data_IF_808767759851
#
_entry.id   IF_808767759851
#
_cell.length_a   1.000
_cell.length_b   1.000
_cell.length_c   1.000
_cell.angle_alpha   90.00
_cell.angle_beta   90.00
_cell.angle_gamma   90.00
#
_symmetry.space_group_name_H-M   'P 1'
#
loop_
_entity.id
_entity.type
_entity.pdbx_description
1 polymer ?
#
# COMPACT_ATOMS: atom_id res chain seq x y z
N UNK A 1 48.57 38.57 -11.84
CA UNK A 1 47.08 38.06 -12.31
C UNK A 1 46.47 37.18 -12.52
N UNK A 2 45.98 36.27 -11.65
CA UNK A 2 45.00 35.50 -11.03
C UNK A 2 43.96 34.90 -12.26
N UNK A 3 43.63 33.97 -11.38
CA UNK A 3 42.61 32.92 -11.65
C UNK A 3 42.91 31.91 -12.80
N UNK A 4 43.22 30.52 -12.70
CA UNK A 4 43.46 29.91 -13.72
C UNK A 4 43.26 28.27 -12.59
N UNK A 5 41.86 28.17 -12.02
CA UNK A 5 41.83 27.18 -10.88
C UNK A 5 40.62 26.76 -10.22
N UNK A 6 39.49 27.02 -10.78
CA UNK A 6 38.25 26.17 -10.18
C UNK A 6 37.37 25.71 -11.54
N UNK A 7 37.81 24.14 -11.62
CA UNK A 7 37.02 23.72 -12.58
C UNK A 7 36.82 22.09 -12.12
N UNK A 8 36.53 21.49 -10.77
CA UNK A 8 36.66 20.20 -10.75
C UNK A 8 35.70 19.96 -9.57
N UNK A 9 34.88 20.45 -9.35
CA UNK A 9 33.64 20.33 -8.31
C UNK A 9 32.35 20.15 -8.71
N UNK A 10 31.73 19.27 -9.64
CA UNK A 10 30.66 19.69 -10.13
C UNK A 10 29.55 18.06 -10.27
N UNK A 11 30.34 17.23 -9.64
CA UNK A 11 30.18 15.70 -9.34
C UNK A 11 29.71 14.79 -8.17
N UNK A 12 29.77 15.90 -7.16
CA UNK A 12 28.50 14.98 -5.92
C UNK A 12 27.45 15.99 -5.72
N UNK A 13 26.40 15.02 -6.31
CA UNK A 13 25.14 15.19 -5.77
C UNK A 13 23.76 14.27 -6.37
N UNK A 14 24.57 13.29 -6.83
CA UNK A 14 23.57 12.09 -7.50
C UNK A 14 23.09 10.98 -6.55
N UNK A 15 23.35 11.15 -5.27
CA UNK A 15 23.12 9.64 -4.26
C UNK A 15 22.48 10.24 -3.17
N UNK A 16 21.21 10.74 -3.38
CA UNK A 16 19.90 10.67 -2.13
C UNK A 16 18.94 10.83 -2.81
N UNK A 17 18.89 10.41 -3.42
CA UNK A 17 17.14 10.02 -3.85
C UNK A 17 16.88 9.03 -3.00
N UNK A 18 15.47 9.37 -2.59
CA UNK A 18 14.84 8.02 -1.56
C UNK A 18 14.36 7.32 -2.58
N UNK A 19 14.69 6.08 -1.81
CA UNK A 19 13.92 5.07 -2.61
C UNK A 19 12.51 5.00 -2.38
N UNK A 20 12.08 4.50 -3.96
CA UNK A 20 10.76 5.25 -3.90
C UNK A 20 10.82 3.66 -5.29
N UNK A 21 9.57 2.89 -4.85
CA UNK A 21 8.81 1.69 -5.82
C UNK A 21 7.72 2.19 -5.44
N UNK A 22 7.68 1.89 -7.54
CA UNK A 22 6.30 2.04 -7.79
C UNK A 22 5.27 0.56 -7.80
N UNK A 23 4.17 0.67 -6.97
CA UNK A 23 3.54 -0.55 -7.14
C UNK A 23 1.99 -0.67 -7.98
N UNK A 24 1.82 -1.53 -9.14
CA UNK A 24 1.07 -0.78 -9.99
C UNK A 24 -0.49 -0.41 -9.71
N UNK A 25 -1.11 -0.10 -10.30
CA UNK A 25 -2.35 0.38 -10.42
C UNK A 25 -3.38 -1.40 -9.87
N UNK A 26 -4.49 -0.98 -9.50
CA UNK A 26 -5.12 -2.09 -8.95
C UNK A 26 -6.48 -1.83 -8.83
N UNK A 27 -7.23 -2.67 -8.62
CA UNK A 27 -8.66 -2.67 -8.34
C UNK A 27 -9.33 -3.88 -7.37
N UNK A 28 -9.66 -3.53 -6.14
CA UNK A 28 -9.90 -4.61 -5.17
C UNK A 28 -11.74 -4.71 -5.08
N UNK A 29 -12.48 -6.14 -4.96
CA UNK A 29 -13.49 -6.18 -4.50
C UNK A 29 -13.77 -5.76 -2.90
N UNK A 30 -14.51 -5.18 -3.08
CA UNK A 30 -14.80 -4.79 -1.51
C UNK A 30 -16.27 -5.49 -0.90
N UNK A 31 -15.91 -6.64 0.26
CA UNK A 31 -17.30 -7.46 0.34
C UNK A 31 -18.47 -6.73 0.78
N UNK A 32 -19.61 -6.55 1.06
CA UNK A 32 -20.67 -6.33 1.76
C UNK A 32 -20.91 -6.56 2.68
N UNK A 33 -20.27 -7.57 3.20
CA UNK A 33 -20.50 -7.56 4.80
C UNK A 33 -19.06 -6.77 5.14
N UNK A 34 -19.37 -6.69 7.22
CA UNK A 34 -18.15 -6.02 7.81
C UNK A 34 -18.27 -7.00 8.56
N UNK A 35 -18.19 -8.13 8.59
CA UNK A 35 -17.61 -9.16 8.89
C UNK A 35 -16.35 -9.93 8.57
N UNK A 36 -15.99 -9.40 7.20
CA UNK A 36 -14.57 -10.37 6.64
C UNK A 36 -14.24 -9.23 5.66
N UNK A 37 -12.29 -9.39 6.01
CA UNK A 37 -11.34 -8.90 5.00
C UNK A 37 -10.96 -9.32 4.23
N UNK A 38 -11.37 -8.64 2.68
CA UNK A 38 -11.31 -9.08 1.28
C UNK A 38 -9.90 -8.66 1.30
N UNK A 39 -8.57 -9.39 0.75
CA UNK A 39 -7.40 -9.23 0.55
C UNK A 39 -6.93 -9.56 -1.18
N UNK A 40 -5.78 -8.66 -1.36
CA UNK A 40 -5.69 -9.21 -2.82
C UNK A 40 -4.24 -8.84 -2.88
N UNK A 41 -3.33 -9.64 -3.23
CA UNK A 41 -1.71 -9.48 -3.66
C UNK A 41 -1.52 -8.15 -4.91
N UNK A 42 -0.91 -7.26 -4.12
CA UNK A 42 0.03 -6.32 -4.87
C UNK A 42 0.49 -6.81 -5.85
N UNK A 43 1.00 -6.30 -7.27
CA UNK A 43 1.62 -6.60 -8.87
C UNK A 43 3.00 -6.28 -8.41
N UNK A 44 3.26 -5.92 -7.33
CA UNK A 44 4.61 -5.39 -7.09
C UNK A 44 5.73 -6.30 -7.89
N UNK A 45 6.72 -5.55 -8.91
CA UNK A 45 7.52 -6.02 -9.47
C UNK A 45 8.63 -5.75 -9.13
N UNK A 46 8.92 -4.70 -8.29
CA UNK A 46 10.16 -4.61 -8.02
C UNK A 46 10.43 -4.61 -6.12
N UNK A 47 11.81 -4.80 -5.58
CA UNK A 47 11.55 -4.47 -4.29
C UNK A 47 13.04 -3.81 -3.75
N UNK A 48 13.12 -3.06 -3.08
CA UNK A 48 14.18 -2.15 -2.47
C UNK A 48 15.40 -3.44 -2.75
N UNK A 49 16.97 -3.18 -3.50
CA UNK A 49 18.10 -3.42 -3.50
C UNK A 49 18.83 -4.03 -2.26
N UNK A 50 18.17 -3.29 -1.14
CA UNK A 50 18.46 -4.26 0.30
C UNK A 50 17.61 -4.07 1.23
N UNK A 51 16.81 -4.75 2.00
CA UNK A 51 15.86 -4.68 2.90
C UNK A 51 16.07 -3.86 3.99
N UNK A 52 14.79 -2.92 3.89
CA UNK A 52 14.62 -1.22 4.65
C UNK A 52 14.00 -2.02 6.03
N UNK A 53 14.10 -0.66 6.52
CA UNK A 53 13.51 -1.09 8.38
C UNK A 53 12.35 -1.01 8.40
N UNK A 54 11.81 0.98 7.44
CA UNK A 54 10.76 1.21 7.42
C UNK A 54 10.21 1.30 5.94
N UNK A 55 9.16 1.22 5.49
CA UNK A 55 8.45 1.58 4.02
C UNK A 55 7.01 2.23 4.46
N UNK A 56 6.98 3.33 4.39
CA UNK A 56 5.63 3.70 3.82
C UNK A 56 4.79 3.68 2.38
N UNK A 57 3.64 3.05 2.93
CA UNK A 57 3.07 3.47 1.20
C UNK A 57 2.01 4.17 1.06
N UNK A 58 1.83 5.24 0.08
CA UNK A 58 0.90 6.01 -0.16
C UNK A 58 0.56 6.09 -1.47
N UNK A 59 -0.67 6.71 -1.54
CA UNK A 59 -1.69 6.50 -2.89
C UNK A 59 -2.56 7.05 -2.80
N UNK A 60 -3.78 7.30 -3.54
CA UNK A 60 -5.29 7.27 -3.70
C UNK A 60 -6.30 6.28 -4.00
N UNK A 61 -6.91 6.41 -2.13
CA UNK A 61 -8.45 5.05 -3.21
C UNK A 61 -9.43 6.03 -3.89
N UNK A 62 -10.20 5.55 -4.71
CA UNK A 62 -11.57 5.78 -5.20
C UNK A 62 -12.58 4.97 -5.04
N UNK A 63 -13.86 4.83 -4.62
CA UNK A 63 -14.43 4.39 -4.38
C UNK A 63 -15.91 4.48 -4.92
N UNK A 64 -17.09 3.75 -5.37
CA UNK A 64 -18.24 4.47 -5.73
C UNK A 64 -19.20 5.04 -4.69
N UNK A 65 -19.10 4.36 -4.03
CA UNK A 65 -20.16 4.66 -2.54
C UNK A 65 -19.68 5.21 -1.76
N UNK A 66 -20.55 5.87 -0.66
CA UNK A 66 -19.80 6.01 0.48
C UNK A 66 -20.15 5.42 1.56
N UNK A 67 -18.41 5.59 2.18
CA UNK A 67 -18.35 4.42 3.60
C UNK A 67 -17.62 4.71 4.46
N UNK A 68 -17.04 3.95 5.00
CA UNK A 68 -16.02 4.17 6.14
C UNK A 68 -15.65 2.42 6.00
N UNK A 69 -14.11 2.62 5.12
CA UNK A 69 -13.13 1.15 5.53
C UNK A 69 -12.15 1.17 6.44
N UNK A 70 -12.34 0.02 6.82
CA UNK A 70 -10.11 -0.58 7.53
C UNK A 70 -9.51 -1.17 6.45
N UNK A 71 -8.49 -0.69 6.08
CA UNK A 71 -7.52 -1.29 5.60
C UNK A 71 -6.27 -1.84 6.81
N UNK A 72 -6.08 -3.08 6.03
CA UNK A 72 -5.28 -4.35 6.51
C UNK A 72 -3.73 -4.44 5.44
N UNK A 73 -2.91 -5.05 5.97
CA UNK A 73 -1.96 -5.51 5.07
C UNK A 73 -1.18 -6.68 6.09
N UNK A 74 -0.50 -7.65 4.92
CA UNK A 74 -0.44 -8.91 5.14
C UNK A 74 1.20 -9.49 4.63
N UNK A 75 1.98 -9.64 4.52
CA UNK A 75 3.09 -9.94 4.25
C UNK A 75 3.33 -11.59 3.87
N UNK A 76 2.47 -12.16 4.33
CA UNK A 76 2.06 -14.01 3.97
C UNK A 76 0.63 -14.54 2.72
N UNK A 77 0.35 -14.96 2.39
CA UNK A 77 -0.87 -15.39 2.28
C UNK A 77 -2.02 -15.39 3.78
N UNK A 78 -2.78 -14.68 4.06
CA UNK A 78 -3.84 -13.86 4.54
C UNK A 78 -4.48 -15.13 5.55
N UNK A 79 -5.19 -16.14 4.26
CA UNK A 79 -5.87 -17.16 4.61
C UNK A 79 -5.75 -18.31 3.60
N UNK A 80 -6.64 -19.69 4.14
CA UNK A 80 -5.93 -20.40 3.13
C UNK A 80 -7.05 -20.51 1.98
N UNK A 81 -8.41 -19.97 2.02
CA UNK A 81 -9.17 -19.90 1.25
C UNK A 81 -9.26 -18.52 -0.24
N UNK A 82 -8.69 -19.17 -1.24
CA UNK A 82 -8.34 -17.69 -2.20
C UNK A 82 -9.52 -18.22 -3.86
N UNK A 83 -10.16 -17.57 -4.05
CA UNK A 83 -11.35 -17.40 -5.06
C UNK A 83 -10.70 -16.27 -6.11
N UNK A 84 -10.20 -16.88 -7.35
CA UNK A 84 -9.81 -16.09 -8.42
C UNK A 84 -8.84 -14.39 -8.09
N UNK A 85 -7.42 -14.66 -6.93
CA UNK A 85 -6.45 -14.35 -6.50
C UNK A 85 -6.95 -13.73 -5.48
N UNK A 86 -8.29 -13.63 -4.76
CA UNK A 86 -8.91 -12.38 -4.01
C UNK A 86 -9.34 -13.52 -2.70
N UNK A 87 -8.71 -13.48 -1.33
CA UNK A 87 -8.64 -13.96 -0.59
C UNK A 87 -9.80 -13.00 0.34
N UNK A 88 -10.63 -14.10 1.55
CA UNK A 88 -11.82 -13.30 2.34
C UNK A 88 -11.40 -14.05 3.53
N UNK A 89 -11.01 -13.04 4.70
CA UNK A 89 -10.74 -13.76 5.76
C UNK A 89 -11.29 -13.24 7.10
N UNK A 90 -11.33 -13.68 8.18
CA UNK A 90 -11.44 -13.05 9.19
C UNK A 90 -10.10 -12.38 9.78
N UNK A 91 -10.35 -11.40 10.68
CA UNK A 91 -8.85 -10.71 11.22
C UNK A 91 -8.25 -11.98 12.09
N UNK A 92 -6.86 -11.82 11.97
CA UNK A 92 -5.92 -12.64 12.26
C UNK A 92 -4.48 -11.47 12.54
N UNK A 93 -4.66 -11.25 14.00
CA UNK A 93 -3.84 -10.66 14.60
C UNK A 93 -1.94 -10.92 14.38
N UNK A 94 -1.68 -12.77 13.96
CA UNK A 94 -0.78 -12.83 13.46
C UNK A 94 -0.22 -13.17 12.72
N UNK A 95 -0.77 -12.61 11.30
CA UNK A 95 -0.84 -12.78 9.69
C UNK A 95 -1.02 -11.12 9.44
N UNK A 96 -1.71 -10.77 9.94
CA UNK A 96 -2.46 -9.16 9.28
C UNK A 96 -2.57 -8.07 11.19
N UNK A 97 -2.21 -7.03 9.83
CA UNK A 97 -1.98 -5.69 10.88
C UNK A 97 -3.10 -4.53 10.00
N UNK A 98 -3.40 -3.95 10.92
CA UNK A 98 -4.75 -2.81 10.82
C UNK A 98 -3.37 -1.54 10.60
N UNK A 99 -3.66 -0.98 9.09
CA UNK A 99 -2.92 0.03 8.30
C UNK A 99 -3.59 1.56 8.84
N UNK A 100 -4.64 1.31 8.28
CA UNK A 100 -5.95 2.43 8.43
C UNK A 100 -7.39 2.22 8.67
N UNK A 101 -7.75 3.74 7.85
CA UNK A 101 -9.44 3.40 8.12
C UNK A 101 -10.11 5.16 7.27
N UNK A 102 -11.01 5.08 6.15
CA UNK A 102 -11.22 6.33 5.43
C UNK A 102 -12.63 6.32 5.72
N UNK A 103 -12.98 7.08 5.01
CA UNK A 103 -14.89 7.56 5.22
C UNK A 103 -14.56 8.13 3.50
N UNK A 104 -15.25 6.99 2.84
CA UNK A 104 -14.84 8.07 1.79
C UNK A 104 -16.16 8.07 1.42
N UNK A 105 -15.73 8.71 0.59
CA UNK A 105 -17.32 9.18 -0.78
C UNK A 105 -17.40 8.66 -2.04
N UNK A 106 -18.76 8.79 -2.32
CA UNK A 106 -19.00 8.25 -3.76
C UNK A 106 -18.05 9.10 -4.95
N UNK A 107 -17.52 8.21 -5.47
CA UNK A 107 -16.65 8.95 -6.50
C UNK A 107 -15.55 10.01 -6.53
N UNK A 108 -15.28 10.41 -5.51
CA UNK A 108 -14.05 10.99 -4.38
C UNK A 108 -12.62 10.38 -4.50
N UNK A 109 -11.52 10.65 -5.24
CA UNK A 109 -10.29 10.07 -5.15
C UNK A 109 -10.09 10.78 -3.32
N UNK A 110 -9.61 9.88 -2.83
CA UNK A 110 -8.46 10.48 -0.90
C UNK A 110 -7.38 9.72 -1.32
N UNK A 111 -6.66 10.76 -0.78
CA UNK A 111 -5.15 10.61 -0.36
C UNK A 111 -4.91 9.39 0.84
N UNK A 112 -4.20 8.41 0.75
CA UNK A 112 -3.96 7.85 1.77
C UNK A 112 -2.18 7.42 2.13
N UNK A 113 -1.82 7.87 3.61
CA UNK A 113 -0.55 7.14 3.71
C UNK A 113 -0.91 6.19 4.76
N UNK A 114 -0.13 5.43 4.67
CA UNK A 114 0.10 3.85 5.79
C UNK A 114 1.75 3.40 5.85
N UNK A 115 1.66 2.87 7.07
CA UNK A 115 2.89 2.30 7.25
C UNK A 115 2.68 1.37 8.30
N UNK A 116 3.42 0.04 8.59
CA UNK A 116 3.37 -1.48 8.98
C UNK A 116 4.48 -2.06 9.13
N UNK A 117 4.22 -3.10 10.02
CA UNK A 117 5.63 -3.86 9.66
C UNK A 117 5.05 -5.19 8.95
N UNK A 118 3.99 -5.75 8.84
CA UNK A 118 3.85 -6.39 7.37
C UNK A 118 3.55 -5.68 6.20
N UNK A 119 3.36 -4.37 6.45
CA UNK A 119 3.78 -3.53 4.67
C UNK A 119 5.15 -3.51 4.60
N UNK A 120 6.24 -3.35 5.38
CA UNK A 120 7.43 -3.16 4.87
C UNK A 120 7.83 -4.26 4.94
N UNK A 121 7.54 -5.30 5.42
CA UNK A 121 8.37 -6.88 4.97
C UNK A 121 7.63 -7.31 3.52
N UNK A 122 6.27 -6.85 3.39
CA UNK A 122 5.51 -6.83 2.21
C UNK A 122 6.09 -6.92 1.18
N UNK A 123 6.41 -5.42 0.91
CA UNK A 123 7.17 -4.95 0.74
C UNK A 123 8.83 -5.01 0.22
N UNK A 124 9.60 -5.47 0.95
CA UNK A 124 11.38 -6.12 1.16
C UNK A 124 10.81 -7.58 0.85
N UNK A 125 9.81 -8.12 0.28
CA UNK A 125 9.70 -9.41 0.04
C UNK A 125 8.78 -9.98 -1.39
N UNK A 126 8.27 -8.51 -1.92
CA UNK A 126 7.35 -8.66 -3.00
C UNK A 126 6.22 -9.81 -2.29
N UNK A 127 5.77 -9.72 -1.45
CA UNK A 127 4.31 -10.83 -0.95
C UNK A 127 4.06 -9.66 0.01
N UNK A 128 3.60 -8.56 -0.93
CA UNK A 128 2.17 -7.98 -0.03
C UNK A 128 1.58 -8.02 -0.08
N UNK A 129 0.12 -8.06 0.40
CA UNK A 129 -1.22 -8.26 0.10
C UNK A 129 -2.02 -7.01 0.97
N UNK A 130 -3.11 -6.25 0.38
CA UNK A 130 -3.72 -5.41 0.85
C UNK A 130 -5.18 -5.63 0.90
N UNK A 131 -5.66 -6.04 2.29
CA UNK A 131 -6.90 -6.22 2.68
C UNK A 131 -7.95 -4.65 2.82
N UNK A 132 -8.98 -4.99 2.54
CA UNK A 132 -9.96 -3.99 2.73
C UNK A 132 -11.56 -4.33 3.97
N UNK A 133 -11.78 -3.92 4.58
CA UNK A 133 -13.07 -4.29 5.61
C UNK A 133 -14.24 -3.78 5.36
N UNK A 134 -15.48 -3.30 5.37
CA UNK A 134 -16.44 -2.29 5.60
C UNK A 134 -16.56 -1.94 7.29
N UNK A 135 -16.57 -1.10 7.82
CA UNK A 135 -16.66 -0.57 9.06
C UNK A 135 -17.88 0.06 9.14
N UNK A 136 -18.58 0.90 8.03
CA UNK A 136 -20.09 1.13 8.05
C UNK A 136 -20.61 2.03 6.57
N UNK A 137 -21.67 1.99 6.60
CA UNK A 137 -22.56 2.62 5.32
C UNK A 137 -23.17 1.12 4.81
N UNK A 138 -24.30 1.68 3.37
CA UNK A 138 -24.71 0.40 2.97
C UNK A 138 -23.67 0.17 2.24
N UNK A 139 -22.89 -0.89 1.64
CA UNK A 139 -22.77 -1.33 0.73
C UNK A 139 -23.80 -2.53 0.36
N UNK A 140 -24.07 -3.02 -1.09
CA UNK A 140 -23.88 -3.56 -1.67
C UNK A 140 -22.91 -4.57 -2.34
N UNK A 141 -21.96 -4.34 -1.99
CA UNK A 141 -20.51 -4.79 -2.62
C UNK A 141 -20.22 -3.76 -3.45
N UNK A 142 -18.91 -3.72 -4.24
CA UNK A 142 -18.63 -2.83 -4.99
C UNK A 142 -16.93 -3.40 -5.48
N UNK A 143 -16.20 -2.34 -6.18
CA UNK A 143 -14.95 -2.35 -6.72
C UNK A 143 -14.05 -0.79 -6.19
N UNK A 144 -13.17 -1.09 -5.00
CA UNK A 144 -12.33 -0.27 -4.49
C UNK A 144 -10.93 0.21 -5.84
N UNK A 145 -10.66 0.98 -5.94
CA UNK A 145 -9.69 1.54 -6.63
C UNK A 145 -8.20 2.30 -6.03
N UNK A 146 -7.25 1.59 -6.47
CA UNK A 146 -6.16 2.13 -5.64
C UNK A 146 -5.15 2.56 -7.16
N UNK A 147 -4.96 4.06 -6.72
CA UNK A 147 -4.20 5.03 -7.95
C UNK A 147 -2.60 5.36 -7.40
N UNK A 148 -1.92 5.61 -8.33
CA UNK A 148 -0.63 6.25 -7.65
C UNK A 148 0.65 5.72 -6.53
N UNK A 149 0.07 4.39 -6.50
CA UNK A 149 0.89 3.71 -5.38
C UNK A 149 2.31 3.86 -5.02
N UNK A 150 2.58 4.10 -4.43
CA UNK A 150 4.38 4.06 -4.08
C UNK A 150 4.65 3.67 -2.78
N UNK A 151 5.44 2.65 -2.55
CA UNK A 151 6.71 2.86 -1.83
C UNK A 151 7.57 3.33 -1.09
N UNK A 152 7.70 3.76 -0.33
CA UNK A 152 8.79 4.99 -0.27
C UNK A 152 9.66 5.05 1.76
N UNK A 153 10.99 4.38 1.52
CA UNK A 153 11.61 4.67 2.71
C UNK A 153 10.69 5.66 4.20
N UNK A 154 10.56 5.21 4.63
CA UNK A 154 9.74 6.04 5.75
C UNK A 154 11.59 6.18 6.60
N UNK A 155 12.32 7.67 6.28
CA UNK A 155 13.27 7.85 7.17
C UNK A 155 12.60 8.57 8.39
N UNK A 156 13.02 7.53 10.04
CA UNK A 156 12.54 8.17 10.97
C UNK A 156 13.84 8.47 11.77
#
# INVERSE_FOLDING_TARGET
MKQLLVLSVALVACSAVPLSIAIPDYDSPVAANSATITFQQTSQTQAPPTPVKSIGIQGQITYNQTATLEFYTSDTPPCGTVLGGVYTCSFDPSTMEKVGESALQAGVAQSFSWSGSRLTNGINQKTLYIGVALKSGLLTGGTLQFRNLVARVAVF
#
